data_IF_578907293899
#
_entry.id   IF_578907293899
#
_cell.length_a   1.000
_cell.length_b   1.000
_cell.length_c   1.000
_cell.angle_alpha   90.00
_cell.angle_beta   90.00
_cell.angle_gamma   90.00
#
_symmetry.space_group_name_H-M   'P 1'
#
loop_
_entity.id
_entity.type
_entity.pdbx_description
1 polymer ?
#
# COMPACT_ATOMS: atom_id res chain seq x y z
N UNK A 1 39.83 8.73 -11.13
CA UNK A 1 38.94 8.20 -10.19
C UNK A 1 37.73 8.05 -11.16
N UNK A 2 36.94 6.61 -10.87
CA UNK A 2 35.89 6.20 -11.64
C UNK A 2 34.91 6.44 -10.64
N UNK A 3 33.85 7.77 -10.96
CA UNK A 3 32.41 7.39 -10.48
C UNK A 3 31.85 6.15 -10.69
N UNK A 4 31.70 5.85 -9.41
CA UNK A 4 30.60 4.79 -9.26
C UNK A 4 28.96 5.18 -9.40
N UNK A 5 28.70 4.65 -11.08
CA UNK A 5 27.14 4.91 -10.89
C UNK A 5 26.61 4.37 -9.65
N UNK A 6 25.65 4.92 -8.77
CA UNK A 6 24.61 4.39 -8.31
C UNK A 6 23.41 3.51 -9.06
N UNK A 7 23.45 2.44 -8.87
CA UNK A 7 22.52 1.99 -9.77
C UNK A 7 21.02 2.36 -9.22
N UNK A 8 20.30 3.19 -9.66
CA UNK A 8 19.00 3.51 -9.74
C UNK A 8 18.20 2.51 -9.43
N UNK A 9 18.00 1.54 -8.40
CA UNK A 9 16.70 0.88 -8.38
C UNK A 9 15.57 1.69 -8.47
N UNK A 10 15.20 1.20 -10.19
CA UNK A 10 13.99 1.31 -10.39
C UNK A 10 12.78 0.97 -9.43
N UNK A 11 12.29 2.09 -9.17
CA UNK A 11 11.01 1.39 -8.02
C UNK A 11 10.29 1.56 -8.84
N UNK A 12 9.78 -0.23 -9.23
CA UNK A 12 8.75 -0.68 -10.02
C UNK A 12 7.79 -0.59 -9.63
N UNK A 13 7.00 0.84 -9.97
CA UNK A 13 5.94 0.86 -10.39
C UNK A 13 5.49 0.00 -11.36
N UNK A 14 4.58 -1.15 -10.98
CA UNK A 14 4.00 -2.29 -11.86
C UNK A 14 2.74 -1.55 -12.47
N UNK A 15 3.50 -0.96 -13.56
CA UNK A 15 2.85 -0.61 -14.71
C UNK A 15 1.96 -1.64 -15.44
N UNK A 16 1.01 -2.25 -14.74
CA UNK A 16 -0.29 -3.93 -14.86
C UNK A 16 -0.77 -3.09 -16.37
N UNK A 17 0.35 -2.81 -17.49
CA UNK A 17 -0.08 -2.18 -18.68
C UNK A 17 -1.51 -3.97 -19.51
N UNK A 18 -2.32 -4.31 -18.41
CA UNK A 18 -2.89 -5.43 -19.01
C UNK A 18 -4.54 -5.73 -18.64
N UNK A 19 -5.41 -4.18 -18.75
CA UNK A 19 -6.99 -4.50 -18.64
C UNK A 19 -6.95 -4.17 -20.53
N UNK A 20 -6.11 -4.15 -21.03
CA UNK A 20 -6.05 -4.01 -22.88
C UNK A 20 -6.35 -5.46 -23.33
N UNK A 21 -7.30 -6.17 -22.85
CA UNK A 21 -7.73 -7.52 -23.80
C UNK A 21 -9.50 -7.56 -24.39
N UNK A 22 -9.66 -6.29 -25.15
CA UNK A 22 -11.20 -6.57 -25.17
C UNK A 22 -10.93 -7.26 -26.69
N UNK A 23 -11.25 -8.22 -26.72
CA UNK A 23 -11.51 -9.38 -27.42
C UNK A 23 -13.03 -8.54 -28.77
N UNK A 24 -12.69 -7.76 -29.49
CA UNK A 24 -13.78 -7.35 -30.57
C UNK A 24 -13.91 -8.94 -31.44
N UNK A 25 -15.13 -9.13 -30.70
CA UNK A 25 -16.11 -10.52 -31.45
C UNK A 25 -17.59 -10.28 -30.83
N UNK A 26 -17.72 -9.93 -32.22
CA UNK A 26 -19.58 -9.90 -32.73
C UNK A 26 -20.18 -8.51 -31.95
N UNK A 27 -20.60 -7.52 -32.72
CA UNK A 27 -21.59 -6.50 -32.93
C UNK A 27 -22.13 -6.63 -32.61
N UNK A 28 -22.96 -7.36 -31.70
CA UNK A 28 -24.39 -7.41 -31.27
C UNK A 28 -25.22 -7.92 -30.26
N UNK A 29 -24.55 -8.37 -29.19
CA UNK A 29 -24.91 -9.24 -28.07
C UNK A 29 -24.56 -8.46 -26.75
N UNK A 30 -25.66 -8.29 -25.86
CA UNK A 30 -26.33 -7.82 -24.66
C UNK A 30 -25.99 -6.76 -24.11
N UNK A 31 -27.00 -6.09 -23.04
CA UNK A 31 -26.65 -4.87 -22.61
C UNK A 31 -25.63 -4.95 -21.24
N UNK A 32 -25.79 -6.99 -20.95
CA UNK A 32 -24.73 -6.76 -19.61
C UNK A 32 -23.20 -7.02 -20.34
N UNK A 33 -22.85 -7.23 -21.70
CA UNK A 33 -21.33 -7.31 -21.79
C UNK A 33 -20.80 -5.80 -22.36
N UNK A 34 -21.89 -4.91 -22.77
CA UNK A 34 -21.64 -3.68 -22.78
C UNK A 34 -21.31 -2.67 -20.86
N UNK A 35 -22.20 -3.63 -20.18
CA UNK A 35 -22.00 -2.68 -19.25
C UNK A 35 -20.56 -3.31 -18.42
N UNK A 36 -19.94 -4.64 -18.31
CA UNK A 36 -19.23 -5.24 -18.40
C UNK A 36 -17.79 -4.55 -18.50
N UNK A 37 -17.99 -3.73 -20.31
CA UNK A 37 -16.90 -3.35 -20.92
C UNK A 37 -16.67 -1.93 -20.47
N UNK A 38 -17.59 -1.48 -20.02
CA UNK A 38 -17.82 -0.08 -20.03
C UNK A 38 -17.17 -0.33 -18.32
N UNK A 39 -17.41 -0.70 -17.58
CA UNK A 39 -16.71 -0.87 -15.94
C UNK A 39 -15.11 -1.46 -15.98
N UNK A 40 -14.52 -2.25 -16.55
CA UNK A 40 -13.43 -2.48 -17.26
C UNK A 40 -12.46 -1.21 -17.75
N UNK A 41 -13.13 -0.30 -18.72
CA UNK A 41 -12.38 0.36 -19.20
C UNK A 41 -12.09 1.60 -18.14
N UNK A 42 -13.49 2.46 -17.24
CA UNK A 42 -13.55 2.73 -15.90
C UNK A 42 -12.61 2.74 -15.41
N UNK A 43 -12.44 1.17 -14.96
CA UNK A 43 -11.22 0.67 -13.74
C UNK A 43 -10.04 0.96 -14.34
N UNK A 44 -9.73 0.36 -15.56
CA UNK A 44 -8.53 0.65 -16.04
C UNK A 44 -7.96 2.39 -16.18
N UNK A 45 -8.65 3.28 -16.28
CA UNK A 45 -8.61 4.73 -16.29
C UNK A 45 -8.10 5.04 -15.08
N UNK A 46 -8.91 4.87 -14.07
CA UNK A 46 -8.65 4.99 -13.11
C UNK A 46 -7.14 4.50 -12.47
N UNK A 47 -6.92 3.24 -12.79
CA UNK A 47 -5.38 2.55 -12.32
C UNK A 47 -4.44 3.41 -13.13
N UNK A 48 -4.85 3.86 -14.52
CA UNK A 48 -3.40 4.51 -15.33
C UNK A 48 -3.42 6.41 -14.83
N UNK A 49 -4.67 7.08 -13.87
CA UNK A 49 -4.66 8.00 -13.49
C UNK A 49 -3.33 7.91 -12.21
N UNK A 50 -4.04 6.90 -11.28
CA UNK A 50 -3.04 6.84 -10.22
C UNK A 50 -1.73 6.31 -10.67
N UNK A 51 -1.54 5.59 -11.64
CA UNK A 51 -0.04 5.10 -11.70
C UNK A 51 1.32 6.34 -12.44
N UNK A 52 0.38 7.02 -13.55
CA UNK A 52 0.63 8.64 -13.74
C UNK A 52 1.04 9.70 -12.80
N UNK A 53 -0.08 9.86 -11.80
CA UNK A 53 0.38 10.76 -10.64
C UNK A 53 1.45 10.30 -9.77
N UNK A 54 1.56 9.09 -9.39
CA UNK A 54 2.76 8.66 -8.81
C UNK A 54 3.65 8.48 -9.37
N UNK A 55 4.17 8.27 -10.44
CA UNK A 55 5.35 8.20 -11.25
C UNK A 55 5.89 9.64 -11.54
N UNK A 56 4.40 10.97 -11.74
CA UNK A 56 5.06 12.21 -11.51
C UNK A 56 5.19 12.58 -9.81
N UNK A 57 4.25 11.94 -9.18
CA UNK A 57 5.41 12.66 -8.13
C UNK A 57 6.76 12.41 -7.49
N UNK A 58 7.10 11.00 -8.16
CA UNK A 58 8.64 10.49 -7.57
C UNK A 58 9.53 11.21 -8.53
N UNK A 59 9.15 11.62 -10.10
CA UNK A 59 9.98 12.49 -11.23
C UNK A 59 10.12 13.87 -10.12
N UNK A 60 8.86 14.63 -9.52
CA UNK A 60 9.65 15.77 -9.10
C UNK A 60 10.22 15.88 -7.34
N UNK A 61 10.36 14.69 -7.49
CA UNK A 61 11.35 14.10 -6.09
C UNK A 61 12.57 14.57 -6.73
N UNK A 62 12.61 13.51 -7.66
CA UNK A 62 14.57 13.25 -8.34
C UNK A 62 14.68 15.02 -8.91
N UNK A 63 13.97 15.61 -9.54
CA UNK A 63 14.14 16.85 -9.98
C UNK A 63 14.79 17.88 -8.41
N UNK A 64 14.14 17.62 -7.58
CA UNK A 64 14.32 18.60 -6.23
C UNK A 64 15.90 17.88 -5.95
N UNK A 65 15.68 16.66 -5.92
CA UNK A 65 17.13 16.04 -5.33
C UNK A 65 18.36 16.44 -6.27
N UNK A 66 18.19 16.68 -7.76
CA UNK A 66 19.02 17.59 -8.92
C UNK A 66 19.69 18.73 -8.62
N UNK A 67 18.34 19.33 -7.79
CA UNK A 67 18.70 20.82 -7.61
C UNK A 67 17.81 22.00 -8.72
N UNK A 68 17.59 21.33 -9.23
CA UNK A 68 16.04 21.58 -10.51
C UNK A 68 14.97 22.11 -10.33
N UNK A 69 14.67 21.79 -8.88
CA UNK A 69 13.61 22.54 -7.86
C UNK A 69 13.68 22.93 -6.79
N UNK A 70 13.11 24.03 -6.13
CA UNK A 70 13.48 24.20 -4.84
C UNK A 70 12.34 23.59 -3.69
N UNK A 71 12.81 23.90 -2.89
CA UNK A 71 11.75 22.92 -1.57
C UNK A 71 10.80 23.25 -1.77
N UNK A 72 9.96 25.02 -1.84
CA UNK A 72 9.05 25.25 -1.50
C UNK A 72 8.45 24.98 -3.04
N UNK A 73 9.43 24.97 -4.24
CA UNK A 73 8.09 24.47 -5.47
C UNK A 73 7.74 23.05 -5.35
N UNK A 74 8.68 21.85 -4.29
CA UNK A 74 8.36 20.52 -4.49
C UNK A 74 7.01 20.64 -3.62
N UNK A 75 6.87 21.52 -2.48
CA UNK A 75 6.05 21.23 -1.78
C UNK A 75 4.54 22.09 -2.38
N UNK A 76 4.62 23.17 -3.19
CA UNK A 76 3.32 23.03 -3.72
C UNK A 76 2.89 22.27 -4.53
N UNK A 77 3.78 21.47 -5.62
CA UNK A 77 3.25 20.53 -6.47
C UNK A 77 2.83 19.35 -5.27
N UNK A 78 3.23 18.81 -4.48
CA UNK A 78 2.96 17.51 -3.23
C UNK A 78 1.44 18.20 -3.01
N UNK A 79 1.28 19.32 -2.41
CA UNK A 79 0.16 19.65 -1.91
C UNK A 79 -1.15 19.55 -3.01
N UNK A 80 -0.95 20.11 -4.06
CA UNK A 80 -1.91 19.55 -5.21
C UNK A 80 -1.73 17.90 -5.74
N UNK A 81 -0.78 17.47 -5.61
CA UNK A 81 -0.46 16.00 -5.96
C UNK A 81 -1.72 15.17 -5.12
N UNK A 82 -1.59 15.51 -3.92
CA UNK A 82 -3.04 15.21 -2.90
C UNK A 82 -4.24 15.50 -2.71
N UNK A 83 -4.69 16.89 -3.79
CA UNK A 83 -5.88 16.95 -3.88
C UNK A 83 -6.15 15.79 -5.19
N UNK A 84 -5.20 15.88 -6.44
CA UNK A 84 -5.83 15.18 -7.44
C UNK A 84 -5.23 13.89 -7.09
N UNK A 85 -5.20 13.14 -6.33
CA UNK A 85 -5.27 11.57 -5.80
C UNK A 85 -6.61 11.43 -5.01
N UNK A 86 -6.82 12.35 -4.46
CA UNK A 86 -8.33 12.21 -3.64
C UNK A 86 -9.32 12.06 -4.82
N UNK A 87 -9.63 12.84 -5.53
CA UNK A 87 -10.50 13.09 -6.75
C UNK A 87 -9.84 11.73 -7.33
N UNK A 88 -9.10 10.90 -7.72
CA UNK A 88 -8.65 9.73 -8.56
C UNK A 88 -9.43 8.76 -7.72
N UNK A 89 -9.42 8.62 -6.21
CA UNK A 89 -10.06 7.74 -5.37
C UNK A 89 -10.91 7.46 -5.22
N UNK A 90 -11.88 8.79 -5.13
CA UNK A 90 -13.17 8.76 -5.44
C UNK A 90 -14.12 8.31 -6.44
N UNK A 91 -13.21 7.99 -7.85
CA UNK A 91 -13.97 7.35 -8.84
C UNK A 91 -13.95 6.19 -8.59
N UNK A 92 -13.16 5.65 -7.67
CA UNK A 92 -13.91 4.54 -7.32
C UNK A 92 -15.27 4.34 -6.85
N UNK A 93 -15.88 5.27 -6.11
CA UNK A 93 -17.38 5.10 -5.66
C UNK A 93 -18.40 5.08 -6.56
N UNK A 94 -17.91 5.63 -8.19
CA UNK A 94 -18.86 5.81 -8.99
C UNK A 94 -18.82 4.43 -10.06
N UNK A 95 -18.11 3.97 -9.82
CA UNK A 95 -17.88 2.46 -10.44
C UNK A 95 -18.87 1.78 -10.00
N UNK A 96 -19.88 0.98 -10.91
CA UNK A 96 -20.63 0.09 -11.07
C UNK A 96 -20.23 -1.05 -11.58
N UNK A 97 -19.61 -1.78 -10.65
CA UNK A 97 -18.68 -3.52 -10.67
C UNK A 97 -19.86 -4.78 -11.03
N UNK A 98 -19.99 -5.46 -11.96
CA UNK A 98 -20.94 -6.44 -11.55
C UNK A 98 -20.08 -7.94 -9.92
N UNK A 99 -21.34 -8.21 -9.63
CA UNK A 99 -20.72 -8.72 -8.23
C UNK A 99 -19.61 -9.30 -8.18
N UNK A 100 -19.01 -10.38 -9.27
CA UNK A 100 -18.23 -10.54 -9.21
C UNK A 100 -16.81 -10.57 -9.01
N UNK A 101 -16.77 -8.69 -9.48
CA UNK A 101 -15.80 -7.89 -9.60
C UNK A 101 -15.50 -6.99 -8.38
N UNK A 102 -16.79 -6.34 -7.12
CA UNK A 102 -16.63 -5.60 -6.24
C UNK A 102 -15.31 -5.82 -5.20
N UNK A 103 -14.80 -7.32 -4.96
CA UNK A 103 -13.62 -7.24 -4.15
C UNK A 103 -12.16 -6.88 -4.72
N UNK A 104 -12.06 -7.08 -6.27
CA UNK A 104 -11.43 -6.59 -6.72
C UNK A 104 -10.68 -5.43 -6.92
N UNK A 105 -12.29 -4.26 -7.03
CA UNK A 105 -12.73 -2.96 -7.03
C UNK A 105 -12.18 -2.09 -5.58
N UNK A 106 -12.74 -3.41 -4.74
CA UNK A 106 -12.48 -2.88 -3.13
C UNK A 106 -11.07 -2.41 -2.70
N UNK A 107 -10.27 -3.60 -2.83
CA UNK A 107 -9.00 -4.17 -2.64
C UNK A 107 -7.65 -2.73 -3.78
N UNK A 108 -8.33 -2.41 -5.16
CA UNK A 108 -7.55 -1.54 -5.76
C UNK A 108 -7.82 -0.05 -5.28
N UNK A 109 -9.09 -0.11 -4.72
CA UNK A 109 -9.13 1.73 -4.03
C UNK A 109 -8.36 1.31 -2.45
N UNK A 110 -8.70 0.25 -1.89
CA UNK A 110 -7.45 0.49 -0.76
C UNK A 110 -5.90 0.30 -1.01
N UNK A 111 -5.63 0.12 -2.14
CA UNK A 111 -3.96 0.02 -2.18
C UNK A 111 -4.16 1.37 -2.80
N UNK A 112 -5.37 2.23 -3.56
CA UNK A 112 -4.66 3.93 -3.83
C UNK A 112 -4.58 4.61 -2.49
N UNK A 113 -5.91 4.40 -1.54
CA UNK A 113 -6.04 4.86 -0.36
C UNK A 113 -4.00 4.87 0.45
N UNK A 114 -3.80 3.35 0.38
CA UNK A 114 -2.29 3.67 0.80
C UNK A 114 -1.91 4.13 0.35
N UNK A 115 -1.58 4.42 -1.02
CA UNK A 115 -0.64 5.44 -1.84
C UNK A 115 -0.98 6.75 -1.15
N UNK A 116 -1.83 7.19 -1.14
CA UNK A 116 -2.03 8.50 -0.78
C UNK A 116 -1.50 8.83 0.58
N UNK A 117 -1.69 7.57 1.57
CA UNK A 117 -1.34 7.77 2.96
C UNK A 117 -0.11 7.74 2.78
N UNK A 118 1.11 7.04 2.06
CA UNK A 118 2.15 6.97 2.28
C UNK A 118 2.55 8.51 1.48
N UNK A 119 2.05 8.74 0.45
CA UNK A 119 2.67 10.43 0.08
C UNK A 119 2.55 11.24 1.16
N UNK A 120 1.58 11.22 1.52
CA UNK A 120 1.38 12.37 2.90
C UNK A 120 2.30 12.64 3.98
N UNK A 121 2.81 11.22 4.52
CA UNK A 121 4.05 10.64 5.68
C UNK A 121 5.01 11.06 4.79
N UNK A 122 5.57 10.75 3.35
CA UNK A 122 6.30 11.14 2.82
C UNK A 122 6.75 13.06 2.86
N UNK A 123 5.65 13.58 2.42
CA UNK A 123 5.62 14.81 2.82
C UNK A 123 5.63 15.61 3.61
N UNK A 124 5.77 14.91 4.74
CA UNK A 124 5.24 15.35 6.39
C UNK A 124 7.05 15.28 6.90
N UNK A 125 7.70 14.08 5.84
CA UNK A 125 9.20 14.18 6.20
C UNK A 125 10.17 14.85 5.27
N UNK A 126 9.26 15.18 4.52
CA UNK A 126 10.29 16.10 3.47
C UNK A 126 10.02 17.60 4.36
N UNK A 127 8.75 18.15 4.71
CA UNK A 127 8.69 19.36 5.77
C UNK A 127 9.65 19.39 6.77
N UNK A 128 9.60 18.14 7.70
CA UNK A 128 9.88 18.29 9.21
C UNK A 128 10.88 17.36 9.38
N UNK A 129 11.54 16.99 8.61
CA UNK A 129 12.75 15.69 9.10
C UNK A 129 12.62 14.76 9.79
N UNK A 130 10.87 14.61 10.29
CA UNK A 130 10.68 13.48 11.03
C UNK A 130 10.88 11.73 10.56
N UNK A 131 11.77 11.59 10.68
CA UNK A 131 12.29 9.69 10.27
C UNK A 131 10.95 9.08 10.80
N UNK A 132 10.26 8.71 11.57
CA UNK A 132 8.85 8.11 11.73
C UNK A 132 8.05 8.55 11.06
N UNK A 133 8.05 9.60 10.66
CA UNK A 133 7.31 10.13 9.18
C UNK A 133 7.16 9.04 7.97
N UNK A 134 8.84 8.92 7.81
CA UNK A 134 9.78 8.45 6.58
C UNK A 134 9.40 7.09 6.62
N UNK A 135 9.75 6.48 7.58
CA UNK A 135 9.06 5.02 8.09
C UNK A 135 7.60 4.82 7.79
N UNK A 136 6.89 5.32 8.38
CA UNK A 136 5.43 5.06 7.85
C UNK A 136 4.94 5.15 6.32
N UNK A 137 5.42 6.22 5.64
CA UNK A 137 5.35 6.06 4.62
C UNK A 137 6.17 5.00 3.38
N UNK A 138 7.14 4.45 3.58
CA UNK A 138 7.85 3.54 3.65
C UNK A 138 7.13 2.18 3.76
N UNK A 139 5.99 2.25 4.66
CA UNK A 139 5.33 1.02 5.59
C UNK A 139 4.04 0.98 4.47
N UNK A 140 3.64 1.84 4.42
CA UNK A 140 2.21 2.08 3.69
C UNK A 140 2.86 1.79 1.74
N UNK A 141 3.15 2.36 1.97
CA UNK A 141 3.73 1.67 -0.08
C UNK A 141 3.99 0.55 -0.15
N UNK A 142 4.24 -0.40 1.09
CA UNK A 142 4.64 -1.89 1.06
C UNK A 142 2.88 -2.17 1.16
N UNK A 143 2.20 -2.13 1.66
CA UNK A 143 0.80 -2.14 2.02
C UNK A 143 0.07 -2.02 0.75
N UNK A 144 0.23 -1.08 0.23
CA UNK A 144 -0.67 -0.40 -1.06
C UNK A 144 -0.15 -1.50 -2.50
N UNK A 145 0.87 -1.90 -2.33
CA UNK A 145 1.84 -2.92 -3.46
C UNK A 145 0.63 -4.39 -3.00
N UNK A 146 0.76 -4.56 -1.51
CA UNK A 146 0.14 -5.97 -1.25
C UNK A 146 -1.76 -5.95 -1.45
N UNK A 147 -2.05 -4.71 -1.37
CA UNK A 147 -3.43 -4.75 -1.95
C UNK A 147 -4.05 -4.47 -3.32
N UNK A 148 -2.83 -3.99 -4.29
CA UNK A 148 -2.72 -4.13 -5.74
C UNK A 148 -2.30 -5.44 -6.30
N UNK A 149 -1.87 -6.41 -5.66
CA UNK A 149 -1.39 -7.91 -6.19
C UNK A 149 -2.75 -8.70 -5.72
N UNK A 150 -3.79 -8.39 -4.68
CA UNK A 150 -4.38 -8.91 -4.46
C UNK A 150 -5.89 -8.41 -5.15
N UNK A 151 -5.97 -7.22 -5.43
CA UNK A 151 -6.80 -6.69 -6.04
C UNK A 151 -6.68 -7.56 -7.56
N UNK A 152 -5.70 -7.08 -8.27
CA UNK A 152 -5.51 -7.93 -9.54
C UNK A 152 -5.83 -9.23 -9.49
N UNK A 153 -4.99 -10.01 -8.27
CA UNK A 153 -5.07 -11.35 -8.52
C UNK A 153 -6.84 -11.47 -8.16
N UNK A 154 -7.50 -11.12 -7.33
CA UNK A 154 -8.88 -10.97 -7.93
C UNK A 154 -10.11 -10.75 -8.97
N UNK A 155 -9.38 -9.99 -9.62
CA UNK A 155 -9.65 -9.45 -10.88
C UNK A 155 -9.79 -10.36 -11.89
N UNK A 156 -8.51 -10.88 -11.90
CA UNK A 156 -8.46 -11.97 -12.74
C UNK A 156 -9.13 -13.45 -12.84
N UNK A 157 -9.15 -13.66 -11.69
CA UNK A 157 -9.75 -14.62 -11.19
C UNK A 157 -11.39 -14.87 -11.50
N UNK A 158 -12.02 -13.28 -11.15
CA UNK A 158 -13.28 -13.48 -11.51
C UNK A 158 -13.53 -13.39 -13.80
N UNK A 159 -12.44 -12.65 -13.87
CA UNK A 159 -12.47 -12.43 -15.39
C UNK A 159 -12.01 -14.00 -15.99
N UNK A 160 -11.42 -14.76 -15.94
CA UNK A 160 -11.07 -16.06 -16.12
C UNK A 160 -12.22 -17.10 -15.78
N UNK A 161 -13.41 -17.04 -14.77
CA UNK A 161 -14.59 -17.89 -14.70
C UNK A 161 -13.68 -19.02 -13.71
N UNK A 162 -12.45 -18.57 -12.78
CA UNK A 162 -12.35 -19.52 -11.76
C UNK A 162 -12.66 -19.30 -10.43
N UNK A 163 -13.54 -18.12 -10.08
CA UNK A 163 -14.56 -17.77 -8.90
C UNK A 163 -15.92 -18.06 -9.59
N UNK A 164 -16.53 -19.06 -9.62
CA UNK A 164 -18.28 -19.13 -9.06
C UNK A 164 -18.71 -18.89 -7.73
N UNK A 165 -19.46 -17.52 -7.84
CA UNK A 165 -20.45 -17.28 -7.21
C UNK A 165 -21.51 -18.13 -7.06
N UNK A 166 -21.96 -19.26 -7.03
CA UNK A 166 -23.21 -19.96 -6.63
C UNK A 166 -23.84 -19.88 -5.38
N UNK A 167 -22.76 -19.40 -4.31
CA UNK A 167 -23.05 -18.93 -3.01
C UNK A 167 -22.28 -17.57 -2.78
N UNK A 168 -23.33 -16.39 -1.99
CA UNK A 168 -23.04 -15.12 -1.92
C UNK A 168 -22.53 -14.80 -0.53
N UNK A 169 -20.71 -15.43 -0.76
CA UNK A 169 -19.63 -14.86 0.04
C UNK A 169 -19.52 -13.44 0.03
N UNK A 170 -20.14 -12.46 0.96
CA UNK A 170 -19.75 -11.22 1.20
C UNK A 170 -18.05 -10.88 1.09
N UNK A 171 -17.82 -10.85 0.44
CA UNK A 171 -16.53 -9.95 0.30
C UNK A 171 -16.04 -9.55 1.57
N UNK A 172 -14.78 -9.42 2.26
CA UNK A 172 -14.20 -8.81 3.37
C UNK A 172 -12.93 -8.77 2.81
N UNK A 173 -12.29 -7.46 2.78
CA UNK A 173 -11.15 -6.69 2.69
C UNK A 173 -10.38 -7.89 3.53
N UNK A 174 -8.99 -8.12 3.27
CA UNK A 174 -8.19 -8.64 4.30
C UNK A 174 -7.67 -7.58 5.19
N UNK A 175 -8.04 -7.88 6.77
CA UNK A 175 -7.17 -6.85 7.64
C UNK A 175 -5.56 -6.68 7.23
N UNK A 176 -4.52 -6.72 6.17
CA UNK A 176 -3.82 -7.16 5.49
C UNK A 176 -2.52 -7.12 6.31
N UNK A 177 -1.58 -7.69 6.69
CA UNK A 177 -0.29 -8.74 6.95
C UNK A 177 0.41 -7.18 8.08
N UNK A 178 0.40 -6.33 7.84
CA UNK A 178 1.25 -5.15 8.36
C UNK A 178 0.64 -5.04 9.82
N UNK A 179 -0.05 -5.10 10.10
CA UNK A 179 -0.89 -5.10 11.41
C UNK A 179 -0.16 -6.45 12.10
N UNK A 180 -0.24 -7.47 11.05
CA UNK A 180 0.23 -8.97 11.60
C UNK A 180 1.84 -8.85 11.64
N UNK A 181 2.89 -8.31 11.10
CA UNK A 181 4.08 -8.01 11.02
C UNK A 181 4.54 -7.36 12.18
N UNK A 182 3.86 -6.25 12.71
CA UNK A 182 4.24 -5.40 13.72
C UNK A 182 3.77 -6.22 15.03
N UNK A 183 2.66 -6.72 15.22
CA UNK A 183 2.15 -7.66 16.02
C UNK A 183 3.44 -8.81 15.98
N UNK A 184 3.74 -9.59 14.98
CA UNK A 184 4.82 -10.08 15.39
C UNK A 184 6.13 -10.18 15.70
N UNK A 185 6.74 -8.68 15.34
CA UNK A 185 7.92 -8.15 15.68
C UNK A 185 7.63 -7.89 16.79
N UNK A 186 6.73 -7.64 17.39
CA UNK A 186 6.62 -7.21 18.81
C UNK A 186 6.87 -7.94 19.39
N UNK A 187 6.03 -9.26 19.06
CA UNK A 187 6.06 -10.37 19.91
C UNK A 187 7.42 -11.03 20.12
N UNK A 188 7.94 -11.00 18.70
CA UNK A 188 9.61 -11.35 18.51
C UNK A 188 10.53 -10.50 19.93
N UNK A 189 10.24 -9.59 19.80
CA UNK A 189 11.15 -8.80 20.57
C UNK A 189 10.71 -9.14 22.03
N UNK A 190 9.49 -9.40 22.35
CA UNK A 190 9.29 -9.59 23.54
C UNK A 190 10.14 -11.35 24.33
N UNK A 191 9.86 -11.89 23.27
CA UNK A 191 10.54 -13.25 23.34
C UNK A 191 12.10 -12.93 23.92
N UNK A 192 12.72 -12.20 23.10
CA UNK A 192 13.97 -12.02 23.25
C UNK A 192 14.21 -11.29 24.48
N UNK A 193 13.46 -10.84 25.34
CA UNK A 193 13.52 -10.23 26.84
C UNK A 193 13.08 -11.25 27.18
N UNK A 194 12.13 -12.69 27.42
CA UNK A 194 12.13 -13.94 27.79
C UNK A 194 13.52 -14.33 28.16
N UNK A 195 14.12 -14.65 26.39
CA UNK A 195 15.44 -15.19 26.67
C UNK A 195 16.62 -14.54 27.49
N UNK A 196 16.56 -13.70 27.48
CA UNK A 196 17.35 -12.73 28.16
C UNK A 196 17.73 -12.60 29.63
N UNK A 197 16.62 -12.82 30.04
CA UNK A 197 16.22 -12.35 31.45
C UNK A 197 15.58 -13.49 32.01
N UNK A 198 14.95 -14.30 31.47
CA UNK A 198 14.46 -15.57 32.04
C UNK A 198 15.49 -16.74 32.01
N UNK A 199 15.30 -17.68 33.45
CA UNK A 199 16.40 -18.79 33.32
C UNK A 199 15.63 -20.04 32.64
N UNK A 200 16.20 -20.96 33.01
CA UNK A 200 15.60 -22.51 32.20
C UNK A 200 14.07 -22.53 32.67
N UNK A 201 13.83 -22.34 33.85
CA UNK A 201 12.66 -22.53 34.58
C UNK A 201 11.19 -21.94 34.55
N UNK A 202 11.89 -20.57 33.88
CA UNK A 202 10.95 -19.03 33.42
C UNK A 202 11.03 -18.62 34.19
N UNK A 203 11.69 -18.58 35.46
CA UNK A 203 12.08 -17.66 36.95
C UNK A 203 12.67 -16.65 36.74
N UNK A 204 12.78 -15.51 37.46
CA UNK A 204 14.35 -14.38 37.65
C UNK A 204 14.67 -14.59 38.43
N UNK A 205 16.06 -14.04 38.19
CA UNK A 205 17.43 -14.94 39.29
C UNK A 205 17.47 -13.79 40.82
N UNK A 206 16.93 -12.25 40.09
CA UNK A 206 16.99 -11.10 40.82
C UNK A 206 15.86 -10.60 40.86
N UNK A 207 15.15 -9.15 41.87
CA UNK A 207 14.37 -8.69 42.07
C UNK A 207 14.62 -7.54 40.45
N UNK A 208 15.76 -7.23 40.28
CA UNK A 208 16.83 -6.45 39.78
C UNK A 208 16.08 -6.95 37.97
N UNK A 209 16.65 -8.04 38.01
CA UNK A 209 16.69 -8.96 36.47
C UNK A 209 15.14 -8.57 36.09
N UNK A 210 14.08 -8.50 37.20
CA UNK A 210 12.52 -8.98 36.75
C UNK A 210 12.24 -7.20 36.22
N UNK A 211 13.26 -6.61 37.16
CA UNK A 211 12.64 -4.83 36.57
C UNK A 211 13.04 -4.76 35.30
N UNK A 212 14.55 -5.40 34.83
CA UNK A 212 15.03 -4.98 33.54
C UNK A 212 14.35 -5.69 32.26
N UNK A 213 13.43 -6.90 32.99
CA UNK A 213 12.76 -7.62 31.60
C UNK A 213 11.72 -6.40 31.22
N UNK A 214 10.92 -5.79 32.21
CA UNK A 214 9.56 -5.21 32.21
C UNK A 214 9.94 -4.11 31.67
N UNK A 215 10.91 -3.66 31.74
CA UNK A 215 11.55 -2.10 30.97
C UNK A 215 11.56 -2.64 29.23
N UNK A 216 12.15 -3.50 29.42
CA UNK A 216 12.62 -4.34 27.65
C UNK A 216 11.10 -4.51 27.05
N UNK A 217 10.35 -5.46 27.86
CA UNK A 217 8.99 -6.07 27.59
C UNK A 217 8.16 -4.69 26.83
N UNK A 218 8.48 -3.46 28.13
CA UNK A 218 7.45 -2.15 27.75
C UNK A 218 7.75 -1.55 26.32
N UNK A 219 9.41 -1.83 26.09
CA UNK A 219 9.78 -1.20 24.57
C UNK A 219 9.53 -1.45 24.13
N UNK A 220 8.83 -3.36 24.09
CA UNK A 220 8.70 -3.77 22.67
C UNK A 220 7.25 -3.39 22.13
N UNK A 221 6.15 -2.89 23.35
CA UNK A 221 4.88 -2.59 23.34
C UNK A 221 4.71 -1.57 22.79
N UNK A 222 5.68 -0.15 23.22
CA UNK A 222 6.26 1.14 22.67
C UNK A 222 5.91 1.07 21.37
N UNK A 223 7.19 0.21 21.19
CA UNK A 223 7.44 0.16 19.70
C UNK A 223 6.32 -0.40 18.62
N UNK A 224 5.67 -1.53 19.28
CA UNK A 224 3.92 -1.61 18.58
C UNK A 224 3.25 -1.00 18.26
N UNK A 225 3.00 -0.25 19.43
CA UNK A 225 1.77 0.78 19.70
C UNK A 225 2.81 2.29 18.59
N UNK A 226 4.33 2.70 18.64
CA UNK A 226 4.31 3.91 17.54
C UNK A 226 4.55 3.15 15.95
N UNK A 227 4.16 1.83 15.54
CA UNK A 227 4.32 1.11 14.68
C UNK A 227 3.37 0.48 13.80
N UNK A 228 2.20 0.80 14.57
CA UNK A 228 0.76 -0.30 13.91
C UNK A 228 -0.01 1.10 13.23
N UNK A 229 -0.34 0.79 12.37
CA UNK A 229 -1.26 1.62 11.66
C UNK A 229 -2.51 1.99 12.30
#
# INVERSE_FOLDING_TARGET
MKKKKIQNITIGIIAVTIIGAIIVYNFSVDQTKQKGLQFGIELEQIQEEVKELQTKFYSEKTRWEEGDMTKEELLEFYEKHLQDFEVIISKYDDLSPPEIFKGSVELLKLSSQAQLDSDTEFIKWIKTGDESAKIRSDTQIQESLEYEMLGLVEFYSAKTGVKNYDEPEKFEAPQTGLTQKVIQISENMKKQCDNQFRNELGEFDSEQIEIEWFNCTNEAKKWKIEHLP
#
